data_IF_585238264802
#
_entry.id   IF_585238264802
#
_cell.length_a   1.000
_cell.length_b   1.000
_cell.length_c   1.000
_cell.angle_alpha   90.00
_cell.angle_beta   90.00
_cell.angle_gamma   90.00
#
_symmetry.space_group_name_H-M   'P 1'
#
loop_
_entity.id
_entity.type
_entity.pdbx_description
1 polymer ?
#
# COMPACT_ATOMS: atom_id res chain seq x y z
N UNK A 1 8.82 8.72 12.12
CA UNK A 1 8.11 8.07 10.94
C UNK A 1 6.40 9.02 11.07
N UNK A 2 5.90 9.89 12.30
CA UNK A 2 4.53 10.26 11.96
C UNK A 2 4.22 11.84 11.09
N UNK A 3 5.26 12.53 10.70
CA UNK A 3 5.25 13.79 10.12
C UNK A 3 4.51 13.83 8.68
N UNK A 4 4.92 12.73 7.87
CA UNK A 4 5.00 13.00 6.05
C UNK A 4 3.30 12.93 5.90
N UNK A 5 2.77 12.29 6.69
CA UNK A 5 1.10 12.09 6.21
C UNK A 5 0.09 12.32 7.63
N UNK A 6 -0.27 13.07 7.93
CA UNK A 6 -1.10 13.72 9.10
C UNK A 6 -2.90 13.18 8.55
N UNK A 7 -2.95 11.87 8.80
CA UNK A 7 -4.63 12.00 8.57
C UNK A 7 -4.63 11.21 6.78
N UNK A 8 -3.70 10.47 6.99
CA UNK A 8 -4.15 9.64 5.16
C UNK A 8 -5.17 8.69 5.51
N UNK A 9 -6.34 8.97 5.00
CA UNK A 9 -7.53 7.83 4.92
C UNK A 9 -7.37 7.18 3.50
N UNK A 10 -8.09 5.91 3.71
CA UNK A 10 -7.88 5.00 2.38
C UNK A 10 -8.65 5.36 1.47
N UNK A 11 -9.43 6.01 1.62
CA UNK A 11 -10.52 6.55 0.71
C UNK A 11 -9.27 7.76 -0.03
N UNK A 12 -9.06 8.62 0.47
CA UNK A 12 -7.67 9.34 -0.03
C UNK A 12 -6.72 8.90 -0.86
N UNK A 13 -6.32 7.89 -0.22
CA UNK A 13 -5.39 6.93 -0.84
C UNK A 13 -6.19 6.59 -1.89
N UNK A 14 -6.72 5.95 -2.05
CA UNK A 14 -7.77 5.48 -3.40
C UNK A 14 -7.89 6.83 -4.42
N UNK A 15 -7.95 7.62 -4.22
CA UNK A 15 -8.56 8.53 -4.90
C UNK A 15 -7.37 9.12 -5.62
N UNK A 16 -5.82 9.37 -4.63
CA UNK A 16 -4.78 10.09 -5.01
C UNK A 16 -4.01 8.93 -5.59
N UNK A 17 -3.90 8.11 -5.81
CA UNK A 17 -3.27 6.84 -6.40
C UNK A 17 -3.95 6.09 -7.75
N UNK A 18 -5.24 6.64 -7.59
CA UNK A 18 -6.40 6.17 -9.28
C UNK A 18 -6.34 4.30 -8.65
N UNK A 19 -6.27 3.95 -8.09
CA UNK A 19 -6.28 2.24 -7.15
C UNK A 19 -7.55 2.56 -6.67
N UNK A 20 -8.43 1.46 -7.21
CA UNK A 20 -9.77 1.19 -6.61
C UNK A 20 -9.80 0.78 -4.92
N UNK A 21 -10.83 1.38 -4.62
CA UNK A 21 -11.09 1.62 -2.77
C UNK A 21 -10.67 -0.29 -2.19
N UNK A 22 -11.25 -0.94 -3.07
CA UNK A 22 -11.37 -2.30 -3.00
C UNK A 22 -10.00 -2.95 -2.88
N UNK A 23 -9.23 -2.32 -3.94
CA UNK A 23 -7.47 -2.46 -3.68
C UNK A 23 -7.07 -1.97 -2.70
N UNK A 24 -7.32 -0.76 -2.33
CA UNK A 24 -6.27 0.14 -0.93
C UNK A 24 -6.91 -1.19 0.23
N UNK A 25 -8.42 -1.39 0.52
CA UNK A 25 -8.72 -2.42 1.61
C UNK A 25 -8.17 -3.50 1.75
N UNK A 26 -7.89 -4.47 1.04
CA UNK A 26 -7.48 -5.44 0.81
C UNK A 26 -5.99 -5.49 1.35
N UNK A 27 -5.32 -4.47 0.26
CA UNK A 27 -3.67 -4.30 0.91
C UNK A 27 -3.81 -4.08 2.56
N UNK A 28 -4.68 -2.31 3.07
CA UNK A 28 -4.14 -2.73 4.24
C UNK A 28 -5.14 -3.96 5.12
N UNK A 29 -5.84 -4.56 4.93
CA UNK A 29 -6.04 -5.58 5.52
C UNK A 29 -5.01 -7.07 5.54
N UNK A 30 -3.88 -6.91 4.85
CA UNK A 30 -3.19 -7.94 4.19
C UNK A 30 -3.99 -9.35 4.04
N UNK A 31 -5.31 -8.79 3.18
CA UNK A 31 -6.02 -9.98 2.47
C UNK A 31 -5.84 -9.91 0.69
N UNK A 32 -4.84 -10.02 0.21
CA UNK A 32 -4.43 -10.07 -0.95
C UNK A 32 -3.37 -11.55 -1.13
N UNK A 33 -2.95 -12.09 -2.37
CA UNK A 33 -2.61 -12.99 -2.22
C UNK A 33 -1.41 -13.27 -4.19
N UNK A 34 -1.94 -12.01 -4.37
CA UNK A 34 -1.16 -11.50 -5.62
C UNK A 34 -1.21 -9.81 -5.15
N UNK A 35 -0.37 -8.71 -5.80
CA UNK A 35 -0.09 -7.73 -6.11
C UNK A 35 0.44 -7.86 -7.59
N UNK A 36 -0.18 -6.26 -8.50
CA UNK A 36 0.82 -6.65 -9.72
C UNK A 36 1.60 -5.67 -9.86
N UNK A 37 2.15 -5.27 -10.81
CA UNK A 37 3.44 -4.15 -10.79
C UNK A 37 2.77 -2.60 -11.03
N UNK A 38 1.74 -2.44 -11.55
CA UNK A 38 0.60 -1.27 -11.36
C UNK A 38 0.74 -0.59 -10.21
N UNK A 39 0.05 -1.60 -9.36
CA UNK A 39 -0.25 -1.65 -7.81
C UNK A 39 1.12 -1.12 -6.99
N UNK A 40 2.47 -1.53 -7.28
CA UNK A 40 3.26 -1.29 -6.56
C UNK A 40 3.93 -0.27 -7.23
N UNK A 41 3.98 0.26 -8.54
CA UNK A 41 4.52 1.79 -9.11
C UNK A 41 3.94 2.59 -8.58
N UNK A 42 2.29 2.65 -8.56
CA UNK A 42 1.59 3.63 -7.59
C UNK A 42 1.69 3.67 -6.69
N UNK A 43 1.75 2.62 -5.94
CA UNK A 43 1.99 3.07 -4.30
C UNK A 43 3.33 3.33 -3.79
N UNK A 44 4.56 2.93 -4.56
CA UNK A 44 6.07 3.40 -4.19
C UNK A 44 5.70 4.91 -4.30
N UNK A 45 5.56 5.09 -6.04
CA UNK A 45 5.20 6.73 -6.14
C UNK A 45 4.72 7.36 -5.67
N UNK A 46 3.55 7.17 -4.67
CA UNK A 46 2.49 7.82 -3.68
C UNK A 46 4.26 8.22 -2.68
N UNK A 47 4.32 7.18 -1.81
CA UNK A 47 5.26 7.57 -0.78
C UNK A 47 6.74 7.27 -0.86
N UNK A 48 6.55 7.44 -2.35
CA UNK A 48 8.36 8.22 -2.46
C UNK A 48 9.75 6.79 -1.82
N UNK A 49 9.27 5.86 -1.82
CA UNK A 49 9.50 4.75 -1.25
C UNK A 49 9.96 3.54 -2.63
N UNK A 50 11.14 2.78 -1.93
CA UNK A 50 11.10 1.37 -2.57
C UNK A 50 10.54 0.14 -2.84
N UNK A 51 10.24 -0.75 -3.63
CA UNK A 51 9.60 -2.07 -3.81
C UNK A 51 9.86 -2.57 -2.57
N UNK A 52 11.18 -3.08 -2.43
CA UNK A 52 11.46 -3.36 -0.68
C UNK A 52 11.19 -2.86 1.05
N UNK A 53 10.91 -1.48 0.75
CA UNK A 53 10.50 -0.84 1.80
C UNK A 53 8.77 -1.16 1.84
N UNK A 54 8.15 -1.30 0.61
CA UNK A 54 7.24 -1.56 1.04
C UNK A 54 6.39 -2.97 1.02
N UNK A 55 7.38 -3.92 0.66
CA UNK A 55 7.16 -5.25 1.18
C UNK A 55 7.98 -6.13 2.03
N UNK A 56 7.30 -6.54 2.87
CA UNK A 56 8.70 -7.23 3.98
C UNK A 56 7.90 -9.07 3.79
N UNK A 57 8.65 -10.05 4.08
CA UNK A 57 8.17 -11.58 4.31
C UNK A 57 8.05 -11.84 6.04
N UNK A 58 6.98 -11.79 6.83
CA UNK A 58 6.91 -12.02 7.75
C UNK A 58 7.06 -13.29 7.77
N UNK A 59 8.12 -13.84 9.13
CA UNK A 59 7.94 -15.11 9.17
C UNK A 59 6.63 -15.38 10.53
N UNK A 60 5.81 -16.02 9.64
CA UNK A 60 5.08 -16.34 10.85
C UNK A 60 5.52 -17.63 11.32
N UNK A 61 5.79 -17.57 13.06
CA UNK A 61 6.27 -18.79 13.91
C UNK A 61 4.70 -19.49 14.19
N UNK A 62 4.80 -20.97 13.64
CA UNK A 62 3.85 -21.41 13.93
C UNK A 62 3.99 -22.28 15.60
#
# INVERSE_FOLDING_TARGET
>A
MDEQYPHLSQRRLARETGLSPTTINLIYLNKFNRIDNTTLEKLCGYFGIEVGELLYLEETKD
#
